data_IF_197925250230
#
_entry.id   IF_197925250230
#
_cell.length_a   1.000
_cell.length_b   1.000
_cell.length_c   1.000
_cell.angle_alpha   90.00
_cell.angle_beta   90.00
_cell.angle_gamma   90.00
#
_symmetry.space_group_name_H-M   'P 1'
#
loop_
_entity.id
_entity.type
_entity.pdbx_description
1 polymer ?
#
# COMPACT_ATOMS: atom_id res chain seq x y z
N UNK A 1 15.50 -22.27 3.24
CA UNK A 1 14.88 -21.31 2.71
C UNK A 1 15.57 -19.83 3.51
N UNK A 2 15.84 -19.05 2.59
CA UNK A 2 16.05 -17.84 3.26
C UNK A 2 14.68 -17.46 4.11
N UNK A 3 15.30 -16.62 5.29
CA UNK A 3 14.15 -15.67 6.69
C UNK A 3 14.22 -14.38 5.91
N UNK A 4 13.26 -14.21 6.81
CA UNK A 4 13.37 -12.14 7.14
C UNK A 4 14.71 -11.91 7.43
N UNK A 5 14.85 -12.74 8.70
CA UNK A 5 15.88 -12.28 9.44
C UNK A 5 17.55 -12.93 8.41
N UNK A 6 17.40 -13.91 8.10
CA UNK A 6 18.98 -13.81 6.83
C UNK A 6 18.89 -12.70 5.73
N UNK A 7 17.86 -12.05 5.08
CA UNK A 7 17.96 -10.96 4.69
C UNK A 7 18.10 -9.70 5.71
N UNK A 8 17.53 -9.00 6.84
CA UNK A 8 18.11 -8.18 7.77
C UNK A 8 19.80 -8.39 8.21
N UNK A 9 19.82 -9.17 8.21
CA UNK A 9 21.47 -10.22 8.59
C UNK A 9 22.49 -9.31 6.96
N UNK A 10 21.89 -9.73 5.77
CA UNK A 10 22.36 -9.65 4.53
C UNK A 10 22.82 -8.22 4.77
N UNK A 11 22.27 -7.41 4.51
CA UNK A 11 21.54 -5.95 4.14
C UNK A 11 21.74 -5.04 4.99
N UNK A 12 22.39 -5.87 6.66
CA UNK A 12 22.16 -4.65 7.49
C UNK A 12 20.91 -4.31 7.74
N UNK A 13 19.69 -4.46 8.09
CA UNK A 13 18.88 -3.43 8.39
C UNK A 13 17.76 -4.23 8.98
N UNK A 14 16.58 -3.54 9.63
CA UNK A 14 15.37 -4.47 10.64
C UNK A 14 14.76 -4.21 9.99
N UNK A 15 13.32 -4.98 9.76
CA UNK A 15 12.02 -4.66 9.32
C UNK A 15 11.12 -3.96 10.59
N UNK A 16 10.17 -3.47 10.31
CA UNK A 16 8.94 -2.89 11.25
C UNK A 16 8.30 -4.47 11.80
N UNK A 17 8.33 -4.67 13.17
CA UNK A 17 7.59 -5.52 13.66
C UNK A 17 5.87 -5.88 13.42
N UNK A 18 5.62 -5.21 12.74
CA UNK A 18 4.65 -5.16 12.23
C UNK A 18 4.19 -5.78 10.83
N UNK A 19 5.54 -5.88 9.80
CA UNK A 19 5.35 -6.08 8.96
C UNK A 19 6.65 -7.74 9.30
N UNK A 20 7.12 -7.73 10.43
CA UNK A 20 7.65 -9.58 10.44
C UNK A 20 6.20 -10.07 10.68
N UNK A 21 5.33 -8.97 11.47
CA UNK A 21 4.02 -10.09 11.88
C UNK A 21 3.36 -10.37 10.31
N UNK A 22 3.07 -9.73 9.62
CA UNK A 22 2.23 -9.99 8.67
C UNK A 22 3.11 -11.37 8.06
N UNK A 23 4.30 -11.29 7.74
CA UNK A 23 5.20 -12.01 6.88
C UNK A 23 5.20 -13.40 7.46
N UNK A 24 4.98 -13.61 9.17
CA UNK A 24 5.01 -14.86 9.86
C UNK A 24 2.70 -14.77 9.73
N UNK A 25 2.41 -14.16 9.86
CA UNK A 25 1.01 -14.56 9.21
C UNK A 25 0.53 -15.03 8.01
N UNK A 26 1.49 -14.89 6.97
CA UNK A 26 1.50 -15.31 5.45
C UNK A 26 0.81 -14.26 4.57
N UNK A 27 0.52 -12.83 5.36
CA UNK A 27 -0.18 -12.31 4.89
C UNK A 27 0.76 -10.96 3.01
N UNK A 28 1.68 -11.82 3.05
CA UNK A 28 2.31 -11.34 1.54
C UNK A 28 2.73 -12.15 0.57
N UNK A 29 2.12 -13.06 0.67
CA UNK A 29 1.87 -14.46 -0.28
C UNK A 29 0.40 -14.06 -1.03
N UNK A 30 0.27 -13.49 -2.16
CA UNK A 30 -0.15 -12.98 -3.18
C UNK A 30 -0.73 -14.40 -4.18
N UNK A 31 0.64 -15.77 -3.76
CA UNK A 31 0.90 -16.68 -4.75
C UNK A 31 1.59 -16.39 -5.75
N UNK A 32 1.58 -17.69 -6.60
CA UNK A 32 2.79 -17.62 -7.74
C UNK A 32 2.17 -16.63 -9.28
N UNK A 33 2.96 -15.63 -9.61
CA UNK A 33 2.67 -14.74 -10.62
C UNK A 33 2.52 -15.58 -11.77
N UNK A 34 2.10 -14.91 -12.52
CA UNK A 34 2.25 -15.50 -14.41
C UNK A 34 0.95 -15.55 -14.94
N UNK A 35 0.83 -16.07 -16.33
CA UNK A 35 -0.35 -15.92 -17.16
C UNK A 35 -1.67 -16.96 -16.13
N UNK A 36 -2.79 -16.59 -16.03
CA UNK A 36 -3.60 -16.66 -15.38
C UNK A 36 -4.30 -16.47 -13.59
N UNK A 37 -3.08 -15.92 -13.52
CA UNK A 37 -3.68 -15.29 -11.78
C UNK A 37 -5.02 -14.72 -11.50
N UNK A 38 -5.09 -13.83 -12.13
CA UNK A 38 -6.64 -13.07 -11.97
C UNK A 38 -7.72 -14.09 -12.51
N UNK A 39 -7.55 -15.46 -13.22
CA UNK A 39 -8.42 -16.38 -13.45
C UNK A 39 -8.34 -17.45 -12.47
N UNK A 40 -7.28 -17.93 -11.82
CA UNK A 40 -7.07 -18.92 -11.57
C UNK A 40 -6.65 -18.92 -9.63
N UNK A 41 -6.37 -17.51 -9.68
CA UNK A 41 -5.41 -17.63 -7.77
C UNK A 41 -6.51 -16.34 -7.64
N UNK A 42 -6.84 -15.20 -8.36
CA UNK A 42 -7.45 -13.86 -7.72
C UNK A 42 -8.89 -14.74 -7.05
N UNK A 43 -9.54 -15.14 -7.20
CA UNK A 43 -10.63 -15.91 -6.72
C UNK A 43 -10.82 -16.45 -5.46
N UNK A 44 -9.45 -17.00 -5.69
CA UNK A 44 -9.31 -18.23 -4.03
C UNK A 44 -8.65 -17.11 -3.19
N UNK A 45 -8.13 -15.80 -3.35
CA UNK A 45 -7.58 -14.99 -2.41
C UNK A 45 -9.26 -14.00 -1.87
N UNK A 46 -9.99 -13.96 -2.84
CA UNK A 46 -11.23 -12.89 -1.97
C UNK A 46 -11.62 -13.50 -0.97
N UNK A 47 -11.90 -14.79 -0.59
CA UNK A 47 -12.55 -15.51 0.98
C UNK A 47 -11.52 -15.18 2.00
N UNK A 48 -10.37 -14.93 1.82
CA UNK A 48 -9.69 -14.56 2.98
C UNK A 48 -8.00 -14.20 2.59
N UNK A 49 -8.04 -12.74 2.10
CA UNK A 49 -7.69 -11.45 0.91
C UNK A 49 -6.18 -11.60 2.17
N UNK A 50 -4.90 -11.76 1.31
CA UNK A 50 -3.55 -11.17 1.72
C UNK A 50 -3.85 -9.63 2.04
N UNK A 51 -2.38 -9.32 2.30
CA UNK A 51 -2.15 -7.67 2.70
C UNK A 51 -2.65 -7.12 0.77
N UNK A 52 -3.44 -6.20 1.44
CA UNK A 52 -3.79 -5.30 0.31
C UNK A 52 -4.16 -5.76 -0.90
N UNK A 53 -4.77 -7.14 -0.90
CA UNK A 53 -5.41 -7.51 -2.04
C UNK A 53 -6.37 -6.85 -2.71
N UNK A 54 -7.28 -5.95 -2.19
CA UNK A 54 -7.70 -5.04 -3.03
C UNK A 54 -7.13 -2.98 -2.69
N UNK A 55 -5.82 -3.11 -2.56
CA UNK A 55 -5.76 -1.86 -2.20
C UNK A 55 -5.21 -1.53 -3.69
N UNK A 56 -5.06 0.24 -3.26
CA UNK A 56 -5.02 0.99 -4.64
C UNK A 56 -3.90 1.18 -5.48
N UNK A 57 -4.03 0.74 -6.37
CA UNK A 57 -2.39 0.52 -7.18
C UNK A 57 -1.08 -0.29 -6.77
N UNK A 58 -1.39 -1.22 -5.96
CA UNK A 58 -0.27 -1.97 -5.52
C UNK A 58 -0.19 -3.37 -5.33
N UNK A 59 1.12 -4.25 -6.14
CA UNK A 59 1.25 -5.40 -5.90
C UNK A 59 1.97 -5.42 -4.84
N UNK A 60 2.39 -6.32 -3.69
CA UNK A 60 2.98 -6.66 -2.97
C UNK A 60 4.35 -7.80 -2.85
N UNK A 61 5.82 -7.56 -2.23
CA UNK A 61 6.48 -7.79 -2.89
C UNK A 61 6.35 -8.92 -2.01
N UNK A 62 7.04 -10.58 -2.16
CA UNK A 62 7.41 -11.45 -1.21
C UNK A 62 8.67 -10.80 -1.07
N UNK A 63 9.60 -10.59 -0.02
CA UNK A 63 11.03 -10.30 0.49
C UNK A 63 11.91 -10.95 0.07
N UNK A 64 11.78 -12.78 0.10
CA UNK A 64 12.34 -13.37 -0.36
C UNK A 64 11.81 -13.91 -1.28
N UNK A 65 11.19 -13.64 -2.53
CA UNK A 65 11.37 -13.88 -3.75
C UNK A 65 12.40 -13.03 -4.77
N UNK A 66 11.87 -11.30 -4.03
CA UNK A 66 12.52 -10.04 -4.56
C UNK A 66 13.41 -9.92 -3.89
N UNK A 67 14.06 -10.59 -3.60
CA UNK A 67 15.58 -10.55 -2.63
C UNK A 67 16.68 -9.69 -3.85
N UNK A 68 16.78 -10.05 -4.25
CA UNK A 68 17.71 -9.10 -5.67
C UNK A 68 17.26 -7.86 -5.65
N UNK A 69 15.68 -7.88 -6.02
CA UNK A 69 15.61 -5.75 -6.05
C UNK A 69 15.65 -5.42 -4.59
N UNK A 70 15.67 -5.96 -3.43
CA UNK A 70 16.28 -5.80 -2.50
C UNK A 70 17.68 -5.15 -2.56
N UNK A 71 18.52 -6.43 -2.83
CA UNK A 71 19.92 -5.77 -2.88
C UNK A 71 20.22 -4.85 -3.87
N UNK A 72 19.54 -4.80 -5.05
CA UNK A 72 19.64 -3.41 -5.45
C UNK A 72 19.03 -2.20 -5.22
N UNK A 73 18.37 -2.07 -4.50
CA UNK A 73 17.98 -1.18 -3.85
C UNK A 73 18.78 -0.33 -2.85
N UNK A 74 19.31 -1.47 -2.22
CA UNK A 74 19.69 -1.42 -0.48
C UNK A 74 21.21 -0.72 -1.49
N UNK A 75 21.86 -0.92 -1.99
CA UNK A 75 23.23 -1.01 -2.88
C UNK A 75 23.46 0.31 -3.83
N UNK A 76 22.13 0.50 -4.10
CA UNK A 76 22.29 1.89 -4.94
C UNK A 76 22.26 1.34 -6.38
N UNK A 77 22.35 0.10 -6.85
CA UNK A 77 22.80 -0.47 -7.69
C UNK A 77 21.94 -0.22 -9.29
N UNK A 78 21.05 -0.03 -9.35
CA UNK A 78 19.82 0.46 -10.29
C UNK A 78 19.19 1.86 -10.28
N UNK A 79 19.65 2.43 -9.18
CA UNK A 79 18.45 3.29 -9.06
C UNK A 79 19.72 4.53 -8.38
N UNK A 80 19.48 5.92 -9.06
CA UNK A 80 20.52 6.79 -8.58
C UNK A 80 19.67 7.59 -7.30
N UNK A 81 20.28 6.59 -6.04
CA UNK A 81 19.50 7.43 -4.83
C UNK A 81 20.66 8.10 -4.64
N UNK A 82 20.54 8.98 -3.62
CA UNK A 82 21.69 10.16 -2.55
C UNK A 82 21.88 8.58 -1.28
N UNK A 83 23.48 8.18 -1.22
CA UNK A 83 23.87 7.86 -0.37
C UNK A 83 23.70 7.96 0.85
N UNK A 84 22.90 9.28 0.94
CA UNK A 84 22.21 9.34 3.06
C UNK A 84 21.08 8.86 3.17
N UNK A 85 20.17 8.07 2.12
CA UNK A 85 18.94 7.88 1.81
C UNK A 85 18.91 6.10 2.35
N UNK A 86 18.34 5.17 3.14
CA UNK A 86 18.00 4.15 3.21
C UNK A 86 16.72 3.55 2.90
N UNK A 87 16.29 2.63 1.92
CA UNK A 87 14.95 3.12 1.19
C UNK A 87 15.27 1.31 1.21
N UNK A 88 14.10 0.60 1.59
CA UNK A 88 13.74 -0.96 1.24
C UNK A 88 12.26 -0.86 0.73
N UNK A 89 12.70 -2.00 -0.35
CA UNK A 89 11.27 -2.48 -1.34
C UNK A 89 10.03 -2.92 -0.02
N UNK A 90 9.04 -2.65 -0.45
CA UNK A 90 8.15 -3.20 0.28
C UNK A 90 6.56 -3.54 -0.63
N UNK A 91 6.68 -2.81 -1.61
CA UNK A 91 5.31 -2.91 -3.21
C UNK A 91 6.40 -2.26 -4.34
N UNK A 92 5.00 -2.34 -5.14
CA UNK A 92 5.27 -1.66 -6.46
C UNK A 92 3.67 -1.41 -6.57
N UNK A 93 3.64 -0.06 -6.74
CA UNK A 93 2.63 -0.05 -8.38
C UNK A 93 2.39 -0.50 -9.67
N UNK A 94 0.96 -0.29 -10.68
CA UNK A 94 1.05 -0.85 -12.09
C UNK A 94 2.05 -0.32 -12.91
N UNK A 95 2.44 1.11 -12.76
CA UNK A 95 3.51 1.43 -13.13
C UNK A 95 5.15 0.98 -13.03
N UNK A 96 5.51 0.18 -12.23
CA UNK A 96 6.69 -0.23 -11.65
C UNK A 96 6.91 0.91 -10.13
N UNK A 97 6.64 1.97 -9.93
CA UNK A 97 7.20 2.44 -9.09
C UNK A 97 7.18 1.93 -7.58
N UNK A 98 8.22 2.50 -6.54
CA UNK A 98 8.07 1.63 -5.46
C UNK A 98 7.20 1.93 -4.47
N UNK A 99 7.18 1.06 -3.26
CA UNK A 99 6.37 1.91 -2.06
C UNK A 99 7.54 1.13 -1.20
N UNK A 100 8.23 2.29 -0.41
CA UNK A 100 9.47 1.55 -0.02
C UNK A 100 9.38 2.17 2.19
N UNK A 101 10.24 1.06 2.63
CA UNK A 101 10.20 1.67 3.62
C UNK A 101 11.66 2.02 4.23
N UNK A 102 11.41 3.67 4.58
CA UNK A 102 12.43 4.88 4.83
C UNK A 102 12.84 4.65 6.15
N UNK A 103 13.94 3.88 5.60
CA UNK A 103 14.75 3.39 7.57
C UNK A 103 15.94 4.47 8.42
N UNK A 104 16.36 6.19 7.34
CA UNK A 104 16.99 6.60 7.70
C UNK A 104 15.96 7.71 8.46
N UNK A 105 15.07 7.78 7.97
CA UNK A 105 13.64 8.23 8.80
C UNK A 105 13.33 7.56 9.74
N UNK A 106 13.45 6.66 10.58
CA UNK A 106 12.80 6.22 11.80
C UNK A 106 12.79 7.47 13.14
N UNK A 107 11.51 6.85 13.82
CA UNK A 107 11.65 7.60 14.90
C UNK A 107 10.90 7.13 15.69
N UNK A 108 10.85 6.56 16.94
CA UNK A 108 10.55 5.96 17.83
C UNK A 108 9.78 4.07 17.66
N UNK A 109 10.73 4.14 16.63
CA UNK A 109 10.01 2.36 16.10
C UNK A 109 9.01 2.98 14.46
N UNK A 110 8.40 3.69 14.56
CA UNK A 110 7.75 4.25 13.58
C UNK A 110 8.84 3.95 12.47
N UNK A 111 8.75 3.68 10.99
CA UNK A 111 9.48 3.91 9.91
C UNK A 111 8.75 4.11 9.08
N UNK A 112 8.85 5.36 7.65
CA UNK A 112 7.92 5.82 7.40
C UNK A 112 8.09 4.88 5.56
N UNK A 113 6.59 5.11 5.49
CA UNK A 113 6.22 4.90 3.93
C UNK A 113 6.56 5.40 3.38
N UNK A 114 7.39 5.49 2.30
CA UNK A 114 7.57 6.58 1.03
C UNK A 114 7.27 6.25 -0.25
N UNK A 115 6.28 6.57 -1.13
CA UNK A 115 6.39 6.59 -2.42
C UNK A 115 7.45 6.80 -3.41
N UNK A 116 7.96 5.84 -4.07
CA UNK A 116 9.43 6.24 -4.45
C UNK A 116 8.90 6.33 -6.31
N UNK A 117 8.64 7.18 -6.90
CA UNK A 117 8.67 7.65 -8.30
C UNK A 117 9.67 7.36 -9.32
N UNK A 118 9.54 6.70 -10.59
CA UNK A 118 10.98 6.71 -11.23
C UNK A 118 11.48 8.18 -11.57
N UNK A 119 10.79 9.08 -12.20
CA UNK A 119 10.89 10.28 -12.31
C UNK A 119 10.09 11.46 -11.99
N UNK A 120 9.77 11.06 -10.53
CA UNK A 120 9.30 12.40 -9.83
C UNK A 120 9.62 12.16 -8.36
N UNK A 121 9.75 13.70 -7.66
CA UNK A 121 10.19 13.61 -6.16
C UNK A 121 9.28 12.37 -5.73
N UNK A 122 10.20 12.08 -4.58
CA UNK A 122 9.50 10.77 -3.33
C UNK A 122 8.59 11.03 -2.74
N UNK A 123 7.08 10.89 -1.89
CA UNK A 123 6.69 11.57 -1.13
C UNK A 123 6.23 10.36 0.04
N UNK A 124 6.42 11.08 1.15
CA UNK A 124 6.06 10.32 2.03
C UNK A 124 4.78 9.97 2.76
N UNK A 125 4.09 8.92 2.33
CA UNK A 125 2.46 8.44 2.09
C UNK A 125 2.31 8.68 3.85
N UNK A 126 3.13 7.60 4.63
CA UNK A 126 2.21 7.17 6.24
C UNK A 126 3.73 7.45 6.72
N UNK A 127 3.42 7.54 7.93
CA UNK A 127 4.53 7.58 9.49
C UNK A 127 4.79 6.21 9.79
N UNK A 128 3.90 5.04 9.65
CA UNK A 128 4.24 3.62 9.84
C UNK A 128 3.64 3.06 8.83
N UNK A 129 3.86 1.48 8.78
CA UNK A 129 3.00 0.69 8.11
C UNK A 129 1.87 0.36 8.56
N UNK A 130 1.61 0.60 9.36
CA UNK A 130 -0.14 0.53 10.40
C UNK A 130 -0.88 1.89 9.22
N UNK A 131 -0.24 2.88 9.76
CA UNK A 131 -0.93 3.65 8.73
C UNK A 131 -1.31 4.24 7.21
N UNK A 132 -0.29 3.18 6.76
CA UNK A 132 0.09 2.98 5.24
C UNK A 132 -0.95 1.83 4.85
N UNK A 133 -1.33 1.18 5.67
CA UNK A 133 -2.66 -0.36 5.66
C UNK A 133 -3.72 0.64 5.75
N UNK A 134 -4.13 1.39 6.28
CA UNK A 134 -4.93 2.33 6.09
C UNK A 134 -5.38 3.09 4.83
N UNK A 135 -4.58 3.94 4.71
CA UNK A 135 -4.87 4.50 3.61
C UNK A 135 -5.24 4.21 1.81
N UNK A 136 -4.32 2.64 1.76
CA UNK A 136 -4.62 1.81 0.71
C UNK A 136 -5.75 1.75 1.21
N UNK A 137 -6.18 1.29 2.14
CA UNK A 137 -7.37 0.86 2.02
C UNK A 137 -8.79 1.73 1.97
N UNK A 138 -8.29 3.01 2.34
CA UNK A 138 -9.28 4.08 1.80
C UNK A 138 -9.17 4.82 0.79
N UNK A 139 -7.57 4.59 -0.58
CA UNK A 139 -7.48 5.04 -1.77
C UNK A 139 -8.26 4.02 -2.33
N UNK A 140 -8.50 2.76 -2.59
CA UNK A 140 -9.27 2.05 -2.64
C UNK A 140 -10.78 2.29 -3.22
N UNK A 141 -11.17 3.17 -2.14
CA UNK A 141 -12.67 3.52 -2.63
C UNK A 141 -12.74 4.61 -2.93
N UNK A 142 -11.98 5.71 -3.22
CA UNK A 142 -12.01 6.85 -4.13
C UNK A 142 -12.58 6.84 -6.11
N UNK A 143 -11.57 5.92 -6.42
CA UNK A 143 -12.06 5.21 -7.48
C UNK A 143 -12.07 4.07 -8.28
N UNK A 144 -13.45 2.94 -8.14
CA UNK A 144 -13.72 2.30 -9.06
C UNK A 144 -13.63 2.04 -10.40
N UNK A 145 -12.78 1.87 -10.93
CA UNK A 145 -12.90 1.14 -12.56
C UNK A 145 -12.34 0.44 -13.09
N UNK A 146 -12.08 0.32 -14.33
CA UNK A 146 -11.41 -1.07 -14.97
C UNK A 146 -9.62 -1.28 -14.36
N UNK A 147 -9.32 -0.51 -13.93
CA UNK A 147 -8.27 -0.50 -12.59
C UNK A 147 -8.43 -0.99 -11.76
N UNK A 148 -9.33 -1.06 -10.79
CA UNK A 148 -9.72 -1.24 -9.39
C UNK A 148 -9.79 -3.05 -9.47
N UNK A 149 -9.20 -3.25 -8.28
CA UNK A 149 -9.15 -5.18 -8.41
C UNK A 149 -10.68 -5.44 -8.06
N UNK A 150 -11.82 -4.14 -8.23
CA UNK A 150 -13.80 -4.68 -8.03
C UNK A 150 -13.89 -4.47 -9.33
N UNK A 151 -13.26 -4.36 -10.29
CA UNK A 151 -13.39 -4.61 -11.85
C UNK A 151 -14.63 -5.53 -11.85
N UNK A 152 -15.49 -5.47 -12.71
CA UNK A 152 -16.76 -6.16 -13.08
C UNK A 152 -17.53 -6.99 -11.85
N UNK A 153 -17.14 -6.45 -10.62
CA UNK A 153 -17.93 -6.91 -8.97
C UNK A 153 -19.73 -6.20 -9.14
N UNK A 154 -20.40 -6.74 -8.52
CA UNK A 154 -21.54 -6.39 -8.33
C UNK A 154 -21.07 -5.30 -7.07
N UNK A 155 -22.20 -3.85 -6.29
CA UNK A 155 -21.79 -3.33 -5.43
C UNK A 155 -22.25 -4.62 -3.99
N UNK A 156 -22.61 -5.76 -4.17
CA UNK A 156 -23.03 -6.32 -3.02
C UNK A 156 -21.82 -7.55 -3.13
N UNK A 157 -21.04 -7.48 -4.55
CA UNK A 157 -20.02 -7.84 -4.57
C UNK A 157 -18.71 -7.56 -3.49
N UNK A 158 -18.61 -6.03 -4.28
CA UNK A 158 -17.49 -5.59 -3.65
C UNK A 158 -17.65 -4.76 -1.97
N UNK A 159 -18.82 -5.06 -1.96
CA UNK A 159 -19.33 -4.85 0.12
C UNK A 159 -18.91 -6.13 0.49
N UNK A 160 -19.14 -7.35 0.36
CA UNK A 160 -18.41 -8.89 0.60
C UNK A 160 -17.02 -8.67 0.68
N UNK A 161 -16.31 -8.26 -0.26
CA UNK A 161 -14.68 -8.05 -0.49
C UNK A 161 -14.16 -7.66 0.83
N UNK A 162 -14.59 -5.97 0.61
CA UNK A 162 -14.36 -5.34 1.52
C UNK A 162 -14.47 -5.69 2.77
N UNK A 163 -15.43 -6.24 3.44
CA UNK A 163 -15.69 -7.02 4.90
C UNK A 163 -14.78 -7.86 4.67
N UNK A 164 -14.33 -8.96 4.04
CA UNK A 164 -13.62 -10.50 3.88
C UNK A 164 -12.06 -9.83 4.00
N UNK A 165 -11.42 -8.52 3.12
CA UNK A 165 -10.63 -7.77 3.29
C UNK A 165 -9.96 -7.22 5.20
N UNK A 166 -11.15 -6.45 5.47
CA UNK A 166 -11.28 -5.98 6.83
C UNK A 166 -11.34 -7.03 7.93
N UNK A 167 -11.63 -8.37 7.65
CA UNK A 167 -11.82 -9.33 8.62
C UNK A 167 -10.06 -9.67 8.80
N UNK A 168 -9.54 -9.67 7.53
CA UNK A 168 -8.05 -10.14 7.68
C UNK A 168 -7.42 -9.18 8.46
N UNK A 169 -7.52 -7.95 7.99
CA UNK A 169 -7.21 -6.91 8.26
C UNK A 169 -6.64 -5.92 10.02
N UNK A 170 -8.00 -6.71 10.74
CA UNK A 170 -7.96 -6.18 11.48
C UNK A 170 -6.84 -5.92 12.44
N UNK A 171 -6.36 -7.21 12.85
CA UNK A 171 -5.43 -7.26 14.15
C UNK A 171 -4.12 -6.21 13.79
N UNK A 172 -4.13 -5.94 12.33
CA UNK A 172 -3.05 -5.00 12.17
C UNK A 172 -3.68 -3.87 11.76
N UNK A 173 -4.32 -2.99 12.76
CA UNK A 173 -4.81 -1.65 12.35
C UNK A 173 -5.09 -1.15 13.31
N UNK A 174 -5.38 0.21 14.06
CA UNK A 174 -6.44 0.80 15.19
C UNK A 174 -7.42 0.45 15.56
N UNK A 175 -8.52 -0.04 16.39
CA UNK A 175 -9.33 0.28 16.55
C UNK A 175 -10.49 1.58 16.17
N UNK A 176 -10.23 2.64 16.18
CA UNK A 176 -10.55 3.49 15.49
C UNK A 176 -10.54 3.85 13.98
N UNK A 177 -9.50 3.51 13.33
CA UNK A 177 -9.14 2.48 11.77
C UNK A 177 -10.29 1.95 11.54
N UNK A 178 -10.39 0.76 12.55
CA UNK A 178 -11.49 -0.02 11.81
C UNK A 178 -12.78 0.51 11.93
N UNK A 179 -13.17 0.77 12.57
CA UNK A 179 -14.59 1.74 13.11
C UNK A 179 -14.67 2.53 11.99
N UNK A 180 -13.84 3.45 11.14
CA UNK A 180 -14.20 4.35 10.07
C UNK A 180 -14.48 3.74 9.04
N UNK A 181 -13.55 2.31 8.94
CA UNK A 181 -13.77 1.46 7.51
C UNK A 181 -15.14 0.51 7.73
N UNK A 182 -15.60 0.04 8.68
CA UNK A 182 -16.59 -0.35 9.00
C UNK A 182 -17.92 0.22 8.44
N UNK A 183 -17.70 2.00 8.97
CA UNK A 183 -18.72 2.78 8.71
C UNK A 183 -18.95 3.05 6.98
N UNK A 184 -17.58 3.53 6.37
CA UNK A 184 -17.71 3.78 5.04
C UNK A 184 -18.23 2.15 4.42
N UNK A 185 -17.78 1.13 4.77
CA UNK A 185 -17.86 -0.15 4.27
C UNK A 185 -20.20 0.12 3.60
N UNK A 186 -20.66 0.55 4.57
CA UNK A 186 -21.71 0.52 4.59
C UNK A 186 -22.70 1.56 3.68
N UNK A 187 -21.75 2.32 2.95
CA UNK A 187 -22.12 3.61 2.04
C UNK A 187 -22.55 2.69 0.61
N UNK A 188 -23.38 3.25 -0.07
CA UNK A 188 -23.70 3.25 -1.50
C UNK A 188 -22.57 3.63 -2.13
N UNK A 189 -22.25 2.95 -3.49
CA UNK A 189 -21.35 3.68 -4.10
C UNK A 189 -21.99 4.19 -5.25
N UNK A 190 -21.10 5.86 -5.12
CA UNK A 190 -21.67 6.93 -5.76
C UNK A 190 -20.94 7.70 -6.79
N UNK A 191 -21.39 8.23 -7.74
CA UNK A 191 -20.79 8.94 -8.94
C UNK A 191 -20.53 10.21 -8.44
N UNK A 192 -19.24 10.83 -8.78
CA UNK A 192 -19.10 12.05 -8.35
C UNK A 192 -17.90 12.83 -9.15
N UNK A 193 -17.41 14.01 -9.33
CA UNK A 193 -16.70 14.66 -10.25
C UNK A 193 -15.63 15.31 -9.26
N UNK A 194 -14.31 15.13 -9.61
CA UNK A 194 -13.37 15.59 -9.19
C UNK A 194 -12.47 16.78 -10.33
N UNK A 195 -11.78 17.39 -9.53
CA UNK A 195 -10.91 18.61 -10.48
C UNK A 195 -9.20 18.30 -10.05
N UNK A 196 -8.78 18.24 -11.57
CA UNK A 196 -7.32 17.82 -11.35
C UNK A 196 -6.57 19.77 -11.52
N UNK A 197 -5.45 19.93 -11.14
CA UNK A 197 -4.81 20.87 -10.72
C UNK A 197 -5.11 21.96 -12.04
N UNK A 198 -4.77 21.16 -13.26
CA UNK A 198 -4.76 21.66 -14.79
C UNK A 198 -6.32 22.44 -14.81
N UNK A 199 -7.01 22.39 -14.37
CA UNK A 199 -8.58 22.83 -13.92
C UNK A 199 -9.45 22.01 -14.92
N UNK A 200 -8.82 20.36 -15.30
CA UNK A 200 -9.49 19.52 -16.31
C UNK A 200 -10.80 18.67 -14.93
N UNK A 201 -12.02 18.40 -15.30
CA UNK A 201 -12.97 17.74 -14.40
C UNK A 201 -12.83 16.39 -15.25
N UNK A 202 -13.12 15.43 -14.10
CA UNK A 202 -13.67 14.31 -14.60
C UNK A 202 -14.54 13.43 -13.59
N UNK A 203 -14.81 12.36 -13.90
CA UNK A 203 -15.92 11.47 -13.17
C UNK A 203 -15.35 10.41 -12.57
N UNK A 204 -15.58 9.90 -11.22
CA UNK A 204 -15.23 8.99 -10.93
C UNK A 204 -16.55 8.19 -9.97
N UNK A 205 -16.01 6.70 -9.39
CA UNK A 205 -17.23 6.33 -8.99
C UNK A 205 -16.38 5.57 -7.51
N UNK A 206 -17.04 5.49 -6.38
CA UNK A 206 -16.61 4.99 -5.35
C UNK A 206 -17.49 5.41 -4.10
N UNK A 207 -16.88 4.60 -2.62
CA UNK A 207 -17.94 5.52 -1.17
C UNK A 207 -17.14 6.25 -1.07
N UNK A 208 -16.31 6.70 -1.55
CA UNK A 208 -15.57 8.38 -0.87
C UNK A 208 -15.23 9.11 -2.25
N UNK A 209 -15.14 10.43 -1.91
CA UNK A 209 -14.46 11.47 -2.57
C UNK A 209 -13.07 11.26 -1.81
N UNK A 210 -12.41 12.42 -3.63
CA UNK A 210 -10.91 12.69 -2.95
C UNK A 210 -10.71 13.41 -2.19
N UNK A 211 -11.85 14.43 -2.12
CA UNK A 211 -11.55 15.43 -0.41
C UNK A 211 -11.62 14.95 0.41
N UNK A 212 -13.04 13.89 0.39
CA UNK A 212 -13.45 13.09 1.76
C UNK A 212 -11.80 11.98 2.37
N UNK A 213 -11.09 11.80 1.33
CA UNK A 213 -10.00 10.45 1.29
C UNK A 213 -8.79 11.85 2.24
N UNK A 214 -8.74 13.04 1.52
CA UNK A 214 -7.53 13.34 2.15
C UNK A 214 -7.91 14.35 3.42
N UNK A 215 -9.26 14.33 3.67
CA UNK A 215 -9.38 15.06 5.39
C UNK A 215 -9.08 13.87 6.15
N UNK A 216 -9.79 12.93 5.66
CA UNK A 216 -9.53 11.17 6.62
C UNK A 216 -8.26 11.14 6.89
N UNK A 217 -6.95 11.13 5.86
CA UNK A 217 -5.99 11.14 5.84
C UNK A 217 -5.01 12.19 6.51
N UNK A 218 -5.78 13.41 6.78
CA UNK A 218 -5.18 14.46 7.43
C UNK A 218 -5.69 14.42 9.41
N UNK A 219 -6.95 13.70 10.06
CA UNK A 219 -7.66 13.65 10.54
C UNK A 219 -7.16 12.23 10.97
N UNK A 220 -6.70 11.01 10.70
CA UNK A 220 -6.28 10.16 11.20
C UNK A 220 -4.76 9.74 11.35
N UNK A 221 -3.84 10.11 10.08
CA UNK A 221 -2.77 9.51 10.16
C UNK A 221 -1.82 11.15 10.26
N UNK A 222 -2.56 12.12 10.97
CA UNK A 222 -1.17 13.29 11.14
C UNK A 222 -0.28 13.16 11.41
N UNK A 223 1.24 13.47 11.04
CA UNK A 223 2.45 13.65 11.24
C UNK A 223 3.47 14.86 10.24
N UNK A 224 4.10 15.27 11.24
CA UNK A 224 4.92 15.95 10.16
C UNK A 224 5.40 16.47 8.63
N UNK A 225 5.57 14.72 8.91
CA UNK A 225 6.10 14.57 7.33
C UNK A 225 5.45 14.17 6.37
N UNK A 226 3.73 14.12 6.57
CA UNK A 226 2.89 13.68 5.35
C UNK A 226 2.98 13.98 4.02
N UNK A 227 2.47 13.61 3.52
CA UNK A 227 2.81 14.10 1.88
C UNK A 227 4.01 15.40 1.50
N UNK A 228 4.68 15.16 2.29
CA UNK A 228 6.11 16.02 1.88
C UNK A 228 6.88 15.08 0.83
N UNK A 229 7.02 15.61 -0.37
CA UNK A 229 8.11 15.17 -1.33
C UNK A 229 9.76 15.99 -0.63
N UNK A 230 10.43 15.02 -1.61
CA UNK A 230 12.07 15.30 -1.45
C UNK A 230 12.20 14.82 -2.72
N UNK A 231 13.76 15.30 -3.14
CA UNK A 231 14.42 15.08 -4.25
C UNK A 231 15.07 13.70 -3.72
N UNK A 232 15.21 12.49 -3.92
CA UNK A 232 16.17 11.43 -3.75
C UNK A 232 17.57 11.48 -4.54
N UNK A 233 17.54 11.78 -5.26
CA UNK A 233 18.99 12.60 -6.06
C UNK A 233 19.61 13.26 -5.65
N UNK A 234 19.44 13.70 -4.82
CA UNK A 234 20.02 15.56 -3.94
C UNK A 234 20.29 14.91 -2.50
#
# INVERSE_FOLDING_TARGET
MSTLEDLEKEFNFTYPELYKQLYADRMLDWGSDGNGWYTNVFPMLKENPPLLLFGSDIEIWDPIVYRDGIREMVNHEVYDINPKYQMVPLAKNGAGDLYVFQLDMENNGEVPITFFGHDSDAEILAKNLQDFIFRQLLESLTEIDEYSMFYEDSEEKIKQNLHNQLKTHRKYLKAEQVEILEDIYQLDIFEYTYKIPNGGEFEAKGLLTFDELEKLIKQEMAFEKLNTKFDYWK
#
